data_IF_630893579401
#
_entry.id   IF_630893579401
#
_cell.length_a   1.000
_cell.length_b   1.000
_cell.length_c   1.000
_cell.angle_alpha   90.00
_cell.angle_beta   90.00
_cell.angle_gamma   90.00
#
_symmetry.space_group_name_H-M   'P 1'
#
loop_
_entity.id
_entity.type
_entity.pdbx_description
1 polymer ?
2 non-polymer ?
3 water ?
#
# COMPACT_ATOMS: atom_id res chain seq x y z
N UNK A 1 8.00 17.73 11.33
CA UNK A 1 8.09 16.36 10.80
C UNK A 1 8.15 16.46 9.27
N UNK A 2 8.42 15.33 8.64
CA UNK A 2 8.69 15.27 7.20
C UNK A 2 7.78 14.29 6.43
N UNK A 3 6.56 14.77 6.11
CA UNK A 3 5.60 14.19 5.15
C UNK A 3 6.12 13.34 4.02
N UNK A 4 7.12 13.85 3.29
CA UNK A 4 7.70 13.18 2.10
C UNK A 4 8.43 11.93 2.55
N UNK A 5 9.20 12.04 3.62
CA UNK A 5 9.86 10.84 4.18
C UNK A 5 8.80 9.88 4.76
N UNK A 6 7.81 10.47 5.41
CA UNK A 6 6.69 9.70 5.93
C UNK A 6 6.02 8.75 4.90
N UNK A 7 5.94 9.19 3.67
CA UNK A 7 5.42 8.37 2.55
C UNK A 7 6.20 7.07 2.49
N UNK A 8 7.51 7.17 2.59
CA UNK A 8 8.41 6.06 2.48
C UNK A 8 8.21 5.13 3.69
N UNK A 9 8.17 5.70 4.89
CA UNK A 9 7.94 4.93 6.09
C UNK A 9 6.56 4.23 5.93
N UNK A 10 5.58 4.96 5.42
CA UNK A 10 4.23 4.40 5.30
C UNK A 10 4.23 3.20 4.37
N UNK A 11 4.86 3.34 3.21
CA UNK A 11 4.91 2.23 2.25
C UNK A 11 5.55 0.92 2.80
N UNK A 12 6.65 1.09 3.53
CA UNK A 12 7.37 -0.04 4.14
C UNK A 12 6.72 -0.62 5.39
N UNK A 13 6.01 0.20 6.18
CA UNK A 13 5.49 -0.20 7.49
C UNK A 13 3.99 -0.22 7.71
N UNK A 14 3.20 0.35 6.81
CA UNK A 14 1.77 0.54 7.07
C UNK A 14 0.90 0.08 5.95
N UNK A 15 1.41 0.12 4.72
CA UNK A 15 0.58 -0.01 3.55
C UNK A 15 0.07 -1.44 3.38
N UNK A 16 0.71 -2.39 4.02
CA UNK A 16 0.21 -3.76 3.99
C UNK A 16 -1.19 -3.84 4.53
N UNK A 17 -1.46 -3.04 5.55
CA UNK A 17 -2.80 -3.01 6.09
C UNK A 17 -3.63 -1.79 5.75
N UNK A 18 -2.97 -0.69 5.34
CA UNK A 18 -3.64 0.56 5.15
C UNK A 18 -3.40 1.10 3.71
N UNK A 19 -3.32 0.19 2.72
CA UNK A 19 -3.08 0.63 1.37
C UNK A 19 -4.21 1.54 0.93
N UNK A 20 -3.86 2.64 0.24
CA UNK A 20 -4.86 3.59 -0.21
C UNK A 20 -5.50 4.36 0.94
N UNK A 21 -4.92 4.32 2.13
CA UNK A 21 -5.62 4.92 3.27
C UNK A 21 -6.75 4.14 3.86
N UNK A 22 -6.86 2.90 3.48
CA UNK A 22 -8.00 2.05 3.87
C UNK A 22 -7.58 1.15 5.04
N UNK A 23 -8.31 0.07 5.27
CA UNK A 23 -7.93 -0.85 6.31
C UNK A 23 -8.36 -2.24 5.88
N UNK A 24 -7.40 -3.02 5.36
CA UNK A 24 -7.78 -4.21 4.64
C UNK A 24 -8.48 -5.25 5.55
N UNK A 25 -8.04 -5.29 6.81
CA UNK A 25 -8.49 -6.29 7.79
C UNK A 25 -9.59 -5.77 8.73
N UNK A 26 -9.86 -4.45 8.79
CA UNK A 26 -10.90 -3.94 9.65
C UNK A 26 -11.44 -2.72 8.95
N UNK A 27 -12.37 -2.98 8.06
CA UNK A 27 -12.79 -1.93 7.11
C UNK A 27 -13.44 -0.65 7.77
N UNK A 28 -13.95 -0.79 8.96
CA UNK A 28 -14.56 0.29 9.75
C UNK A 28 -13.59 1.34 10.19
N UNK A 29 -12.33 0.95 10.31
CA UNK A 29 -11.31 1.83 10.87
C UNK A 29 -10.19 2.18 9.88
N UNK A 30 -10.53 3.00 8.92
CA UNK A 30 -9.57 3.41 7.87
C UNK A 30 -8.81 4.66 8.27
N UNK A 31 -7.96 5.14 7.35
CA UNK A 31 -7.18 6.33 7.57
C UNK A 31 -7.81 7.49 6.87
N UNK A 32 -9.04 7.32 6.39
CA UNK A 32 -9.77 8.49 5.91
C UNK A 32 -10.10 9.42 7.03
N UNK A 33 -10.19 10.70 6.68
CA UNK A 33 -10.37 11.74 7.67
C UNK A 33 -11.60 11.46 8.55
N UNK A 34 -12.73 11.12 7.92
CA UNK A 34 -13.94 10.90 8.71
C UNK A 34 -13.80 9.75 9.74
N UNK A 35 -13.09 8.72 9.39
CA UNK A 35 -12.87 7.59 10.31
C UNK A 35 -11.87 7.96 11.39
N UNK A 36 -10.83 8.67 11.04
CA UNK A 36 -9.92 9.16 12.04
C UNK A 36 -10.67 10.02 13.04
N UNK A 37 -11.52 10.97 12.55
CA UNK A 37 -12.31 11.85 13.43
C UNK A 37 -13.22 11.00 14.33
N UNK A 38 -13.92 10.08 13.71
CA UNK A 38 -14.87 9.21 14.49
C UNK A 38 -14.21 8.55 15.65
N UNK A 39 -12.96 8.15 15.48
CA UNK A 39 -12.25 7.39 16.51
C UNK A 39 -11.27 8.22 17.32
N UNK A 40 -11.34 9.53 17.16
CA UNK A 40 -10.51 10.41 17.93
C UNK A 40 -9.06 10.33 17.56
N UNK A 41 -8.78 10.06 16.27
CA UNK A 41 -7.43 9.84 15.79
C UNK A 41 -6.99 10.91 14.81
N UNK A 42 -7.78 11.97 14.67
CA UNK A 42 -7.42 12.97 13.67
C UNK A 42 -6.48 14.04 14.25
N UNK A 43 -5.28 13.60 14.61
CA UNK A 43 -4.23 14.50 15.10
C UNK A 43 -2.88 13.75 15.08
N UNK A 44 -1.78 14.49 15.03
CA UNK A 44 -0.48 13.86 14.97
C UNK A 44 -0.21 13.14 16.28
N UNK A 45 -0.61 13.76 17.39
CA UNK A 45 -0.36 13.17 18.70
C UNK A 45 -1.13 11.86 18.84
N UNK A 46 -2.37 11.83 18.41
CA UNK A 46 -3.13 10.58 18.49
C UNK A 46 -2.48 9.45 17.65
N UNK A 47 -2.07 9.76 16.44
CA UNK A 47 -1.52 8.75 15.50
C UNK A 47 -0.18 8.19 16.01
N UNK A 48 0.68 9.10 16.41
CA UNK A 48 1.95 8.79 17.03
C UNK A 48 1.72 7.83 18.17
N UNK A 49 0.78 8.15 19.07
CA UNK A 49 0.47 7.31 20.21
C UNK A 49 0.04 5.91 19.85
N UNK A 50 -0.92 5.82 18.92
CA UNK A 50 -1.41 4.53 18.38
C UNK A 50 -0.33 3.58 17.81
N UNK A 51 0.49 4.14 16.94
CA UNK A 51 1.60 3.49 16.26
C UNK A 51 2.77 3.15 17.22
N UNK A 52 2.99 4.00 18.24
CA UNK A 52 4.19 3.86 19.06
C UNK A 52 4.07 2.70 20.03
N UNK A 53 3.03 2.77 20.84
CA UNK A 53 2.79 1.84 21.92
C UNK A 53 1.82 0.79 21.47
N UNK A 54 1.20 0.98 20.30
CA UNK A 54 0.15 0.09 19.83
C UNK A 54 -0.90 -0.35 20.85
N UNK A 55 -1.82 0.48 21.37
CA UNK A 55 -2.90 -0.18 22.16
C UNK A 55 -4.03 -0.50 21.17
N UNK A 56 -5.12 -1.07 21.70
CA UNK A 56 -6.16 -1.67 20.90
C UNK A 56 -5.59 -2.77 19.99
N UNK A 57 -4.59 -3.49 20.52
CA UNK A 57 -3.89 -4.55 19.78
C UNK A 57 -3.21 -4.07 18.47
N UNK A 58 -2.93 -2.79 18.36
CA UNK A 58 -2.41 -2.26 17.10
C UNK A 58 -0.92 -2.64 17.07
N UNK A 59 -0.38 -2.97 15.89
CA UNK A 59 1.10 -3.08 15.84
C UNK A 59 1.85 -1.88 16.49
N UNK A 60 2.86 -2.20 17.28
CA UNK A 60 3.71 -1.21 17.93
C UNK A 60 5.04 -1.09 17.18
N UNK A 61 5.48 0.15 16.95
CA UNK A 61 6.62 0.44 16.08
C UNK A 61 7.84 1.03 16.80
N UNK A 62 7.73 1.21 18.11
CA UNK A 62 8.81 1.76 18.93
C UNK A 62 10.12 0.97 18.71
N UNK A 63 9.99 -0.36 18.56
CA UNK A 63 11.10 -1.25 18.35
C UNK A 63 11.87 -0.95 17.08
N UNK A 64 11.16 -0.72 16.00
CA UNK A 64 11.76 -0.68 14.65
C UNK A 64 11.77 0.68 13.99
N UNK A 65 11.08 1.66 14.58
CA UNK A 65 11.10 3.00 14.04
C UNK A 65 11.58 3.98 15.07
N UNK A 66 12.33 4.99 14.59
CA UNK A 66 12.74 6.06 15.45
C UNK A 66 11.60 7.04 15.61
N UNK A 67 11.61 7.81 16.71
CA UNK A 67 10.60 8.78 17.01
C UNK A 67 10.33 9.67 15.81
N UNK A 68 11.42 10.10 15.17
CA UNK A 68 11.33 11.05 14.10
C UNK A 68 10.60 10.43 12.90
N UNK A 69 10.83 9.15 12.66
CA UNK A 69 10.14 8.42 11.61
C UNK A 69 8.65 8.23 11.93
N UNK A 70 8.34 8.03 13.21
CA UNK A 70 6.96 7.97 13.64
C UNK A 70 6.29 9.34 13.42
N UNK A 71 6.94 10.43 13.83
CA UNK A 71 6.42 11.72 13.54
C UNK A 71 6.20 11.92 12.07
N UNK A 72 7.15 11.50 11.26
CA UNK A 72 7.07 11.64 9.81
C UNK A 72 5.89 10.91 9.21
N UNK A 73 5.65 9.65 9.58
CA UNK A 73 4.52 8.91 9.02
C UNK A 73 3.15 9.46 9.50
N UNK A 74 3.11 9.94 10.74
CA UNK A 74 1.90 10.60 11.20
C UNK A 74 1.55 11.85 10.38
N UNK A 75 2.55 12.69 10.02
CA UNK A 75 2.26 13.87 9.24
C UNK A 75 1.82 13.48 7.85
N UNK A 76 2.48 12.47 7.28
CA UNK A 76 2.06 11.88 6.02
C UNK A 76 0.62 11.48 6.07
N UNK A 77 0.25 10.72 7.07
CA UNK A 77 -1.13 10.22 7.15
C UNK A 77 -2.17 11.37 7.20
N UNK A 78 -1.87 12.41 7.96
CA UNK A 78 -2.77 13.53 8.13
C UNK A 78 -2.94 14.34 6.83
N UNK A 79 -1.83 14.51 6.10
CA UNK A 79 -1.79 15.14 4.79
C UNK A 79 -2.60 14.39 3.77
N UNK A 80 -2.41 13.09 3.73
CA UNK A 80 -3.19 12.28 2.87
C UNK A 80 -4.68 12.35 3.21
N UNK A 81 -5.02 12.17 4.47
CA UNK A 81 -6.40 12.23 4.91
C UNK A 81 -7.06 13.56 4.45
N UNK A 82 -6.40 14.68 4.67
CA UNK A 82 -6.88 15.97 4.18
C UNK A 82 -7.12 16.06 2.69
N UNK A 83 -6.28 15.35 1.93
CA UNK A 83 -6.42 15.23 0.48
C UNK A 83 -7.31 14.05 0.05
N UNK A 84 -8.03 13.45 0.99
CA UNK A 84 -8.92 12.31 0.69
C UNK A 84 -8.14 11.16 0.01
N UNK A 85 -6.88 10.96 0.39
CA UNK A 85 -6.07 9.86 -0.14
C UNK A 85 -6.06 9.78 -1.65
N UNK A 86 -6.16 10.96 -2.25
CA UNK A 86 -5.97 11.31 -3.68
C UNK A 86 -7.09 10.68 -4.44
N UNK B 2 10.75 -13.95 -16.98
CA UNK B 2 10.42 -15.09 -16.06
C UNK B 2 8.94 -15.45 -16.26
N UNK B 3 8.31 -15.95 -15.18
CA UNK B 3 6.85 -16.10 -15.02
C UNK B 3 6.44 -17.51 -14.72
N UNK B 4 5.12 -17.57 -14.44
CA UNK B 4 4.30 -18.82 -14.40
C UNK B 4 4.15 -19.20 -12.93
N UNK B 5 5.26 -19.17 -12.21
CA UNK B 5 5.14 -19.08 -10.77
C UNK B 5 4.75 -17.65 -10.41
N UNK B 6 4.86 -16.64 -11.29
CA UNK B 6 4.23 -15.28 -11.01
C UNK B 6 2.74 -15.39 -10.61
N UNK B 7 2.02 -16.32 -11.22
CA UNK B 7 0.63 -16.64 -10.87
C UNK B 7 0.52 -17.00 -9.38
N UNK B 8 1.45 -17.82 -8.92
CA UNK B 8 1.44 -18.28 -7.54
C UNK B 8 1.83 -17.10 -6.63
N UNK B 9 2.85 -16.32 -6.97
CA UNK B 9 3.17 -15.11 -6.20
C UNK B 9 1.94 -14.16 -6.19
N UNK B 10 1.27 -14.07 -7.33
CA UNK B 10 0.13 -13.17 -7.39
C UNK B 10 -1.00 -13.60 -6.47
N UNK B 11 -1.35 -14.88 -6.53
CA UNK B 11 -2.50 -15.35 -5.76
C UNK B 11 -2.24 -15.22 -4.22
N UNK B 12 -1.00 -15.45 -3.77
CA UNK B 12 -0.60 -15.30 -2.36
C UNK B 12 -0.42 -13.82 -1.90
N UNK B 13 0.04 -12.95 -2.79
CA UNK B 13 0.46 -11.58 -2.37
C UNK B 13 -0.32 -10.40 -2.96
N UNK B 14 -1.15 -10.66 -3.97
CA UNK B 14 -1.77 -9.56 -4.74
C UNK B 14 -3.27 -9.66 -4.87
N UNK B 15 -3.80 -10.88 -4.90
CA UNK B 15 -5.19 -11.14 -5.27
C UNK B 15 -6.12 -10.58 -4.23
N UNK B 16 -5.59 -10.48 -3.01
CA UNK B 16 -6.16 -9.74 -1.89
C UNK B 16 -6.85 -8.43 -2.34
N UNK B 17 -6.13 -7.68 -3.13
CA UNK B 17 -6.57 -6.41 -3.61
C UNK B 17 -6.80 -6.34 -5.12
N UNK B 18 -6.22 -7.29 -5.86
CA UNK B 18 -6.27 -7.23 -7.28
C UNK B 18 -6.81 -8.47 -7.98
N UNK B 19 -7.55 -9.35 -7.28
CA UNK B 19 -8.30 -10.40 -7.88
C UNK B 19 -9.09 -10.00 -9.14
N UNK B 20 -8.97 -10.80 -10.19
CA UNK B 20 -9.67 -10.53 -11.44
C UNK B 20 -9.03 -9.35 -12.17
N UNK B 21 -7.88 -8.91 -11.71
CA UNK B 21 -7.30 -7.66 -12.25
C UNK B 21 -7.93 -6.36 -11.79
N UNK B 22 -8.77 -6.45 -10.77
CA UNK B 22 -9.47 -5.25 -10.29
C UNK B 22 -8.62 -4.51 -9.30
N UNK B 23 -9.22 -3.50 -8.66
CA UNK B 23 -8.60 -2.87 -7.53
C UNK B 23 -9.63 -2.60 -6.50
N UNK B 24 -9.58 -3.39 -5.43
CA UNK B 24 -10.57 -3.31 -4.37
C UNK B 24 -10.46 -2.12 -3.48
N UNK B 25 -9.32 -1.43 -3.51
CA UNK B 25 -9.04 -0.33 -2.64
C UNK B 25 -9.31 1.03 -3.35
N UNK B 26 -8.75 1.20 -4.55
CA UNK B 26 -9.03 2.37 -5.40
C UNK B 26 -9.42 1.85 -6.75
N UNK B 27 -10.71 1.92 -7.00
CA UNK B 27 -11.35 1.16 -8.04
C UNK B 27 -10.90 1.49 -9.45
N UNK B 28 -10.45 2.69 -9.74
CA UNK B 28 -10.02 2.88 -11.13
C UNK B 28 -8.51 2.71 -11.38
N UNK B 29 -7.72 2.42 -10.36
CA UNK B 29 -6.33 2.00 -10.61
C UNK B 29 -6.23 0.50 -10.70
N UNK B 30 -6.85 -0.08 -11.73
CA UNK B 30 -6.94 -1.53 -11.82
C UNK B 30 -5.73 -2.06 -12.60
N UNK B 31 -5.69 -3.40 -12.82
CA UNK B 31 -4.59 -4.02 -13.54
C UNK B 31 -5.00 -4.34 -14.96
N UNK B 32 -6.15 -3.83 -15.38
CA UNK B 32 -6.53 -3.98 -16.78
C UNK B 32 -5.62 -3.12 -17.64
N UNK B 33 -5.37 -3.59 -18.86
CA UNK B 33 -4.38 -2.96 -19.74
C UNK B 33 -4.65 -1.47 -19.93
N UNK B 34 -5.91 -1.12 -20.23
CA UNK B 34 -6.24 0.28 -20.48
C UNK B 34 -5.96 1.17 -19.26
N UNK B 35 -6.16 0.68 -18.05
CA UNK B 35 -5.80 1.46 -16.84
C UNK B 35 -4.30 1.54 -16.63
N UNK B 36 -3.62 0.42 -16.78
CA UNK B 36 -2.18 0.45 -16.65
C UNK B 36 -1.60 1.49 -17.62
N UNK B 37 -2.07 1.47 -18.86
CA UNK B 37 -1.58 2.32 -19.92
C UNK B 37 -1.80 3.81 -19.60
N UNK B 38 -3.01 4.13 -19.16
CA UNK B 38 -3.36 5.51 -18.81
C UNK B 38 -2.55 6.07 -17.64
N UNK B 39 -2.16 5.21 -16.70
CA UNK B 39 -1.34 5.58 -15.56
C UNK B 39 0.17 5.31 -15.77
N UNK B 40 0.58 4.98 -16.99
CA UNK B 40 1.98 4.76 -17.28
C UNK B 40 2.60 3.55 -16.60
N UNK B 41 1.80 2.52 -16.38
CA UNK B 41 2.20 1.36 -15.56
C UNK B 41 2.25 0.11 -16.43
N UNK B 42 2.11 0.27 -17.74
CA UNK B 42 2.02 -0.91 -18.60
C UNK B 42 3.39 -1.40 -19.04
N UNK B 43 4.23 -1.73 -18.06
CA UNK B 43 5.59 -2.19 -18.36
C UNK B 43 6.13 -2.94 -17.16
N UNK B 44 7.08 -3.81 -17.40
CA UNK B 44 7.58 -4.67 -16.32
C UNK B 44 8.33 -3.80 -15.33
N UNK B 45 9.04 -2.80 -15.84
CA UNK B 45 9.80 -1.91 -14.98
C UNK B 45 8.88 -1.10 -14.06
N UNK B 46 7.80 -0.58 -14.60
CA UNK B 46 6.89 0.19 -13.76
C UNK B 46 6.28 -0.68 -12.66
N UNK B 47 5.91 -1.91 -13.01
CA UNK B 47 5.24 -2.78 -12.05
C UNK B 47 6.20 -3.28 -10.96
N UNK B 48 7.40 -3.65 -11.40
CA UNK B 48 8.49 -4.00 -10.48
C UNK B 48 8.72 -2.90 -9.47
N UNK B 49 8.86 -1.66 -9.96
CA UNK B 49 9.02 -0.53 -9.06
C UNK B 49 7.90 -0.39 -8.02
N UNK B 50 6.65 -0.45 -8.48
CA UNK B 50 5.50 -0.35 -7.64
C UNK B 50 5.50 -1.38 -6.52
N UNK B 51 5.69 -2.64 -6.92
CA UNK B 51 5.68 -3.76 -6.04
C UNK B 51 6.87 -3.67 -5.08
N UNK B 52 8.02 -3.23 -5.60
CA UNK B 52 9.22 -3.19 -4.77
C UNK B 52 9.14 -2.15 -3.63
N UNK B 53 8.79 -0.93 -4.00
CA UNK B 53 8.94 0.26 -3.16
C UNK B 53 7.64 0.83 -2.62
N UNK B 54 6.53 0.31 -3.10
CA UNK B 54 5.19 0.71 -2.66
C UNK B 54 4.79 2.16 -2.72
N UNK B 55 5.25 2.85 -3.75
CA UNK B 55 4.84 4.25 -4.02
C UNK B 55 3.37 4.44 -4.07
N UNK B 56 2.92 5.55 -3.48
CA UNK B 56 1.52 6.02 -3.44
C UNK B 56 0.72 5.09 -2.49
N UNK B 57 1.17 4.97 -1.24
CA UNK B 57 0.39 4.24 -0.25
C UNK B 57 0.07 2.77 -0.64
N UNK B 58 1.06 2.13 -1.21
CA UNK B 58 0.98 0.77 -1.70
C UNK B 58 1.90 -0.12 -0.82
N UNK B 59 1.53 -1.42 -0.67
CA UNK B 59 2.41 -2.34 0.05
C UNK B 59 3.72 -2.48 -0.74
N UNK B 60 4.82 -2.48 0.02
CA UNK B 60 6.14 -2.61 -0.52
C UNK B 60 6.58 -4.03 -0.21
N UNK B 61 7.17 -4.68 -1.21
CA UNK B 61 7.48 -6.10 -1.09
C UNK B 61 8.99 -6.41 -1.06
N UNK B 62 9.83 -5.38 -1.09
CA UNK B 62 11.28 -5.51 -0.90
C UNK B 62 11.55 -6.20 0.44
N UNK B 63 12.27 -7.32 0.41
CA UNK B 63 12.70 -8.02 1.64
C UNK B 63 11.61 -8.95 2.19
N UNK B 64 10.44 -8.95 1.54
CA UNK B 64 9.41 -9.96 1.74
C UNK B 64 9.44 -10.94 0.60
N UNK B 65 9.57 -10.38 -0.59
CA UNK B 65 9.72 -11.12 -1.85
C UNK B 65 11.12 -10.88 -2.36
N UNK B 66 11.66 -11.89 -3.03
CA UNK B 66 12.94 -11.72 -3.70
C UNK B 66 12.74 -11.04 -5.05
N UNK B 67 13.80 -10.36 -5.56
CA UNK B 67 13.76 -9.65 -6.82
C UNK B 67 13.14 -10.52 -7.88
N UNK B 68 13.51 -11.77 -7.86
CA UNK B 68 13.17 -12.67 -8.93
C UNK B 68 11.69 -13.01 -8.90
N UNK B 69 11.14 -13.09 -7.71
CA UNK B 69 9.71 -13.26 -7.55
C UNK B 69 8.92 -11.99 -7.93
N UNK B 70 9.51 -10.82 -7.66
CA UNK B 70 8.94 -9.58 -8.12
C UNK B 70 8.93 -9.52 -9.67
N UNK B 71 10.04 -9.86 -10.30
CA UNK B 71 10.05 -9.96 -11.75
C UNK B 71 8.99 -10.92 -12.25
N UNK B 72 8.84 -12.06 -11.55
CA UNK B 72 7.85 -13.05 -11.95
C UNK B 72 6.41 -12.59 -11.92
N UNK B 73 6.02 -11.92 -10.84
CA UNK B 73 4.63 -11.49 -10.72
C UNK B 73 4.29 -10.27 -11.66
N UNK B 74 5.29 -9.44 -11.91
CA UNK B 74 5.15 -8.41 -12.96
C UNK B 74 4.88 -9.02 -14.37
N UNK B 75 5.59 -10.06 -14.74
CA UNK B 75 5.38 -10.70 -16.07
C UNK B 75 4.01 -11.37 -16.09
N UNK B 76 3.62 -11.97 -14.98
CA UNK B 76 2.27 -12.50 -14.83
C UNK B 76 1.21 -11.45 -15.07
N UNK B 77 1.34 -10.32 -14.38
CA UNK B 77 0.35 -9.28 -14.51
C UNK B 77 0.21 -8.76 -15.95
N UNK B 78 1.34 -8.56 -16.60
CA UNK B 78 1.34 -8.05 -17.94
C UNK B 78 0.66 -8.99 -18.93
N UNK B 79 0.95 -10.28 -18.78
CA UNK B 79 0.33 -11.35 -19.57
C UNK B 79 -1.16 -11.39 -19.37
N UNK B 80 -1.60 -11.29 -18.13
CA UNK B 80 -3.02 -11.29 -17.82
C UNK B 80 -3.70 -10.06 -18.39
N UNK B 81 -3.11 -8.90 -18.20
CA UNK B 81 -3.64 -7.67 -18.80
C UNK B 81 -3.85 -7.75 -20.30
N UNK B 82 -2.82 -8.18 -21.01
CA UNK B 82 -2.90 -8.38 -22.44
C UNK B 82 -4.00 -9.39 -22.87
N UNK B 83 -4.26 -10.39 -22.03
CA UNK B 83 -5.35 -11.35 -22.28
C UNK B 83 -6.71 -10.91 -21.70
N UNK B 84 -6.79 -9.64 -21.30
CA UNK B 84 -7.99 -9.09 -20.67
C UNK B 84 -8.42 -9.82 -19.42
N UNK B 85 -7.46 -10.35 -18.66
CA UNK B 85 -7.74 -11.06 -17.42
C UNK B 85 -8.66 -12.23 -17.69
N UNK B 86 -8.22 -13.04 -18.66
CA UNK B 86 -8.68 -14.40 -18.92
C UNK B 86 -9.85 -14.36 -19.87
X LIG C 1 -2.91 0.62 11.63
X LIG C 1 -6.00 1.36 12.93
X LIG C 1 -2.13 3.90 11.67
X LIG C 1 0.27 -0.17 10.48
X LIG C 1 -3.72 -2.61 11.45
X LIG C 1 -3.88 2.30 12.19
X LIG C 1 -5.13 2.36 12.71
X LIG C 1 -5.44 3.73 12.92
X LIG C 1 -4.34 4.45 12.60
X LIG C 1 -3.35 3.55 12.16
X LIG C 1 -4.17 5.95 12.63
X LIG C 1 -6.77 4.24 13.37
X LIG C 1 -7.66 4.31 12.19
X LIG C 1 -9.11 4.67 12.58
X LIG C 1 -9.42 4.64 13.74
X LIG C 1 -10.01 4.90 11.75
X LIG C 1 -1.23 1.69 11.15
X LIG C 1 -1.15 3.01 11.20
X LIG C 1 0.15 3.39 10.78
X LIG C 1 0.86 2.26 10.49
X LIG C 1 -0.08 1.16 10.72
X LIG C 1 0.75 4.76 10.66
X LIG C 1 2.29 2.01 10.12
X LIG C 1 3.26 2.64 10.84
X LIG C 1 -1.87 -1.11 11.01
X LIG C 1 -0.58 -1.25 10.64
X LIG C 1 -0.35 -2.56 10.18
X LIG C 1 -1.50 -3.29 10.45
X LIG C 1 -2.46 -2.33 11.01
X LIG C 1 0.98 -3.08 9.67
X LIG C 1 -1.84 -4.74 10.36
X LIG C 1 -0.90 -5.70 10.51
X LIG C 1 -4.51 -0.38 12.07
X LIG C 1 -4.66 -1.72 11.98
X LIG C 1 -5.97 -2.15 12.49
X LIG C 1 -6.63 -1.04 12.93
X LIG C 1 -5.68 0.06 12.64
X LIG C 1 -6.45 -3.58 12.55
X LIG C 1 -8.03 -0.91 13.51
X LIG C 1 -7.95 -1.27 15.00
X LIG C 1 -7.24 -0.16 15.74
X LIG C 1 -6.28 -0.34 16.51
X LIG C 1 -7.59 1.03 15.55
X LIG D 1 -1.38 -3.04 -5.93
X LIG D 1 -1.98 -0.11 -7.55
X LIG D 1 0.42 -4.19 -8.58
X LIG D 1 -0.51 -5.86 -4.11
X LIG D 1 -3.30 -1.99 -3.36
X LIG D 1 -0.92 -2.30 -7.71
X LIG D 1 -1.27 -1.06 -8.20
X LIG D 1 -0.71 -0.88 -9.50
X LIG D 1 0.01 -2.05 -9.77
X LIG D 1 -0.15 -2.91 -8.67
X LIG D 1 0.78 -2.46 -11.00
X LIG D 1 -0.96 0.35 -10.39
X LIG D 1 -2.34 0.09 -11.09
X LIG D 1 -2.77 1.27 -12.05
X LIG D 1 -1.98 2.24 -12.07
X LIG D 1 -3.77 1.27 -12.79
X LIG D 1 -0.17 -4.76 -6.29
X LIG D 1 0.43 -5.01 -7.44
X LIG D 1 1.15 -6.28 -7.33
X LIG D 1 0.87 -6.77 -6.07
X LIG D 1 0.00 -5.73 -5.40
X LIG D 1 1.89 -6.90 -8.50
X LIG D 1 1.39 -7.91 -5.29
X LIG D 1 2.71 -8.19 -5.36
X LIG D 1 -1.83 -3.84 -4.05
X LIG D 1 -1.39 -5.01 -3.49
X LIG D 1 -2.09 -5.26 -2.30
X LIG D 1 -2.95 -4.13 -2.11
X LIG D 1 -2.72 -3.25 -3.21
X LIG D 1 -2.00 -6.50 -1.44
X LIG D 1 -3.81 -3.83 -0.92
X LIG D 1 -3.49 -4.35 0.34
X LIG D 1 -2.52 -1.41 -5.56
X LIG D 1 -3.12 -1.14 -4.41
X LIG D 1 -3.65 0.29 -4.42
X LIG D 1 -3.28 0.76 -5.61
X LIG D 1 -2.50 -0.31 -6.29
X LIG D 1 -4.43 0.98 -3.32
X LIG D 1 -3.45 2.12 -6.19
X LIG D 1 -2.23 2.79 -5.61
X LIG D 1 -1.44 3.53 -6.65
X LIG D 1 -0.85 2.91 -7.58
X LIG D 1 -1.43 4.79 -6.56
#
# INVERSE_FOLDING_TARGET
ADSVNGAKIFSANCASCHAGGKNLVQAQKTLKKADLEKYGMYSAEAIIAQVTNGKNAHPAFKGRLKPEQIEDVAAYVLGKADADWK
ADSVNGAKIFSANCASCHAGGKNLVQAQKTLKKADLEKYGMYSAEAIIAQVTNGKNAHPAFKGRLKPEQIEDVAAYVLGKADADWK
HEC FE CHA CHB CHC CHD NA C1A C2A C3A C4A CMA CAA CBA CGA O1A O2A NB C1B C2B C3B C4B CMB CAB CBB NC C1C C2C C3C C4C CMC CAC CBC ND C1D C2D C3D C4D CMD CAD CBD CGD O1D O2D
HEC FE CHA CHB CHC CHD NA C1A C2A C3A C4A CMA CAA CBA CGA O1A O2A NB C1B C2B C3B C4B CMB CAB CBB NC C1C C2C C3C C4C CMC CAC CBC ND C1D C2D C3D C4D CMD CAD CBD CGD O1D O2D
#
